data_IF_251632816499
#
_entry.id   IF_251632816499
#
_cell.length_a   1.000
_cell.length_b   1.000
_cell.length_c   1.000
_cell.angle_alpha   90.00
_cell.angle_beta   90.00
_cell.angle_gamma   90.00
#
_symmetry.space_group_name_H-M   'P 1'
#
loop_
_entity.id
_entity.type
_entity.pdbx_description
1 polymer ?
#
# COMPACT_ATOMS: atom_id res chain seq x y z
N UNK A 1 25.41 -51.43 9.47
CA UNK A 1 25.13 -50.96 10.35
C UNK A 1 23.29 -50.20 10.32
N UNK A 2 22.56 -50.36 10.97
CA UNK A 2 21.22 -50.22 11.11
C UNK A 2 20.63 -49.79 10.00
N UNK A 3 19.52 -49.72 9.33
CA UNK A 3 17.77 -49.95 9.87
C UNK A 3 17.66 -48.68 10.73
N UNK A 4 16.41 -47.88 10.64
CA UNK A 4 15.16 -47.47 9.94
C UNK A 4 14.54 -46.82 9.57
N UNK A 5 13.59 -46.46 8.84
CA UNK A 5 11.83 -46.67 8.51
C UNK A 5 11.31 -46.10 9.36
N UNK A 6 10.82 -44.77 9.00
CA UNK A 6 8.96 -44.04 9.56
C UNK A 6 8.58 -43.94 8.13
N UNK A 7 7.94 -44.84 7.67
CA UNK A 7 6.49 -45.13 7.10
C UNK A 7 5.56 -44.70 8.14
N UNK A 8 4.53 -43.75 7.40
CA UNK A 8 3.40 -43.50 8.37
C UNK A 8 3.58 -42.19 9.27
N UNK A 9 2.77 -41.05 9.54
CA UNK A 9 1.18 -40.77 8.75
C UNK A 9 1.27 -39.84 8.16
N UNK A 10 0.53 -40.80 7.00
CA UNK A 10 -0.81 -39.88 5.69
C UNK A 10 -1.87 -40.62 7.09
N UNK A 11 -2.73 -39.71 7.32
CA UNK A 11 -4.48 -40.07 7.98
C UNK A 11 -4.91 -38.55 8.25
N UNK A 12 -5.14 -37.51 7.21
CA UNK A 12 -5.97 -36.53 8.09
C UNK A 12 -5.93 -35.31 6.54
N UNK A 13 -5.38 -35.48 5.09
CA UNK A 13 -5.58 -34.83 4.52
C UNK A 13 -6.71 -34.73 3.59
N UNK A 14 -8.54 -33.44 3.44
CA UNK A 14 -8.74 -33.44 2.67
C UNK A 14 -8.46 -33.26 1.14
N UNK A 15 -8.79 -34.31 0.04
CA UNK A 15 -7.79 -34.49 -1.20
C UNK A 15 -8.60 -33.68 -1.98
N UNK A 16 -7.85 -32.82 -2.65
CA UNK A 16 -8.38 -32.24 -3.13
C UNK A 16 -8.49 -32.63 -4.58
N UNK A 17 -9.55 -31.98 -5.68
CA UNK A 17 -9.73 -32.92 -6.71
C UNK A 17 -8.74 -32.14 -7.54
N UNK A 18 -7.66 -33.01 -8.36
CA UNK A 18 -6.66 -33.01 -9.15
C UNK A 18 -7.44 -32.84 -10.68
N UNK A 19 -8.32 -31.55 -10.86
CA UNK A 19 -8.42 -31.36 -12.17
C UNK A 19 -8.78 -29.50 -12.28
N UNK A 20 -8.40 -28.95 -11.37
CA UNK A 20 -7.94 -27.69 -11.82
C UNK A 20 -6.45 -26.73 -11.76
N UNK A 21 -6.24 -27.27 -13.13
CA UNK A 21 -4.73 -26.35 -13.91
C UNK A 21 -4.74 -26.05 -15.26
N UNK A 22 -5.31 -24.77 -15.41
CA UNK A 22 -5.14 -24.24 -16.90
C UNK A 22 -3.74 -24.39 -17.51
N UNK A 23 -3.20 -25.62 -18.05
CA UNK A 23 -1.80 -24.63 -18.66
C UNK A 23 -1.64 -23.48 -18.82
N UNK A 24 -0.34 -22.94 -18.82
CA UNK A 24 0.18 -21.82 -19.11
C UNK A 24 -0.95 -21.18 -20.37
N UNK A 25 -1.39 -20.35 -20.02
CA UNK A 25 -2.03 -19.59 -20.93
C UNK A 25 -1.77 -17.97 -20.77
N UNK A 26 -0.61 -17.61 -22.22
CA UNK A 26 -0.86 -16.21 -22.36
C UNK A 26 -1.87 -15.59 -22.23
N UNK A 27 -2.59 -14.76 -21.74
CA UNK A 27 -3.90 -14.01 -22.11
C UNK A 27 -4.67 -13.35 -20.49
N UNK A 28 -5.00 -12.58 -21.02
CA UNK A 28 -5.72 -11.26 -20.00
C UNK A 28 -5.59 -11.35 -18.28
N UNK A 29 -5.55 -10.24 -17.86
CA UNK A 29 -5.30 -9.96 -16.74
C UNK A 29 -6.25 -9.68 -15.58
N UNK A 30 -7.49 -10.70 -15.76
CA UNK A 30 -8.24 -11.02 -15.29
C UNK A 30 -8.30 -12.09 -14.69
N UNK A 31 -6.87 -12.63 -14.66
CA UNK A 31 -6.80 -13.82 -13.76
C UNK A 31 -6.12 -14.01 -12.54
N UNK A 32 -6.05 -12.65 -11.72
CA UNK A 32 -5.26 -12.59 -10.61
C UNK A 32 -6.52 -12.65 -9.37
N UNK A 33 -7.61 -11.85 -9.25
CA UNK A 33 -8.68 -12.29 -8.70
C UNK A 33 -9.47 -13.38 -8.73
N UNK A 34 -9.20 -14.01 -9.15
CA UNK A 34 -9.92 -15.71 -9.84
C UNK A 34 -9.06 -16.22 -8.85
N UNK A 35 -7.49 -16.09 -9.14
CA UNK A 35 -6.64 -16.89 -8.11
C UNK A 35 -6.75 -16.99 -6.60
N UNK A 36 -6.83 -15.85 -6.33
CA UNK A 36 -6.64 -15.93 -4.77
C UNK A 36 -8.02 -16.41 -4.40
N UNK A 37 -9.43 -16.09 -4.54
CA UNK A 37 -10.32 -16.91 -3.71
C UNK A 37 -10.35 -18.13 -4.87
N UNK A 38 -9.84 -18.64 -4.98
CA UNK A 38 -9.96 -20.46 -5.61
C UNK A 38 -9.11 -20.76 -5.13
N UNK A 39 -7.38 -20.51 -4.44
CA UNK A 39 -6.72 -20.83 -3.89
C UNK A 39 -6.87 -20.79 -1.92
N UNK A 40 -7.83 -19.57 -2.16
CA UNK A 40 -8.30 -19.60 -0.53
C UNK A 40 -9.22 -18.61 -0.36
N UNK A 41 -10.76 -19.63 -0.04
CA UNK A 41 -12.08 -19.00 -0.65
C UNK A 41 -12.12 -18.09 0.80
N UNK A 42 -11.29 -18.17 2.15
CA UNK A 42 -11.63 -17.67 3.46
C UNK A 42 -11.73 -16.29 3.05
N UNK A 43 -10.62 -15.97 2.28
CA UNK A 43 -10.19 -13.80 2.02
C UNK A 43 -11.41 -13.27 1.14
N UNK A 44 -12.19 -14.32 0.51
CA UNK A 44 -13.04 -13.59 -0.49
C UNK A 44 -13.89 -12.47 0.24
N UNK A 45 -14.55 -12.57 1.26
CA UNK A 45 -15.41 -11.49 2.20
C UNK A 45 -14.56 -10.42 2.38
N UNK A 46 -13.04 -10.76 2.56
CA UNK A 46 -12.14 -9.63 2.71
C UNK A 46 -12.14 -8.22 1.48
N UNK A 47 -12.37 -8.56 0.43
CA UNK A 47 -11.86 -8.45 -0.52
C UNK A 47 -12.14 -6.32 -0.57
N UNK A 48 -11.27 -5.87 -0.82
CA UNK A 48 -11.29 -4.37 -1.01
C UNK A 48 -11.71 -3.53 -1.73
N UNK A 49 -11.98 -2.78 -3.06
CA UNK A 49 -11.69 -1.70 -3.53
C UNK A 49 -10.45 -0.85 -3.27
N UNK A 50 -9.59 -0.91 -4.13
CA UNK A 50 -8.40 -0.01 -4.22
C UNK A 50 -8.02 0.39 -5.10
N UNK A 51 -7.44 2.12 -4.84
CA UNK A 51 -6.48 2.44 -6.18
C UNK A 51 -5.24 2.22 -6.15
N UNK A 52 -4.90 1.62 -7.64
CA UNK A 52 -3.35 1.75 -7.72
C UNK A 52 -2.61 2.32 -8.14
N UNK A 53 -1.60 3.45 -7.19
CA UNK A 53 -0.90 4.56 -8.33
C UNK A 53 0.47 3.72 -8.74
N UNK A 54 0.18 3.93 -10.14
CA UNK A 54 1.66 3.69 -11.14
C UNK A 54 1.99 4.78 -11.72
N UNK A 55 3.15 5.44 -10.93
CA UNK A 55 3.93 6.52 -11.17
C UNK A 55 4.86 6.14 -12.39
N UNK A 56 4.48 7.04 -13.08
CA UNK A 56 5.71 6.91 -14.04
C UNK A 56 6.59 8.66 -14.69
N UNK A 57 7.62 8.57 -15.18
CA UNK A 57 8.26 9.27 -15.33
C UNK A 57 7.77 10.17 -15.92
N UNK A 58 7.80 11.84 -15.27
CA UNK A 58 7.00 12.99 -16.36
C UNK A 58 7.79 14.16 -15.42
N UNK A 59 6.86 15.63 -15.66
CA UNK A 59 6.83 16.84 -15.33
C UNK A 59 5.71 17.43 -14.33
N UNK A 60 5.11 16.62 -13.61
CA UNK A 60 4.51 17.00 -12.34
C UNK A 60 3.66 18.31 -12.40
N UNK A 61 3.11 19.33 -12.29
CA UNK A 61 2.88 20.42 -11.75
C UNK A 61 2.07 20.46 -10.18
N UNK A 62 2.02 21.31 -9.51
CA UNK A 62 1.31 21.10 -8.18
C UNK A 62 -0.32 21.07 -8.26
N UNK A 63 -0.72 21.48 -9.64
CA UNK A 63 -1.98 21.39 -9.71
C UNK A 63 -2.35 19.85 -10.37
N UNK A 64 -1.50 18.39 -10.57
CA UNK A 64 -1.60 17.39 -10.71
C UNK A 64 -1.44 16.37 -9.79
N UNK A 65 -2.12 15.24 -9.57
CA UNK A 65 -1.90 13.92 -8.43
C UNK A 65 -0.34 13.98 -9.03
N UNK A 66 0.24 13.70 -8.13
CA UNK A 66 1.80 13.07 -8.42
C UNK A 66 2.43 12.70 -7.01
N UNK A 67 3.54 11.72 -7.74
CA UNK A 67 4.45 10.84 -6.53
C UNK A 67 6.11 12.18 -6.75
N UNK A 68 6.66 12.82 -5.83
CA UNK A 68 7.71 13.40 -5.47
C UNK A 68 7.69 14.78 -6.25
N UNK A 69 6.37 15.18 -6.90
CA UNK A 69 6.43 15.97 -7.75
C UNK A 69 6.26 17.51 -6.88
N UNK A 70 6.06 18.81 -6.76
CA UNK A 70 5.58 20.09 -6.57
C UNK A 70 4.67 19.97 -5.81
N UNK A 71 4.49 19.98 -4.43
CA UNK A 71 2.85 20.47 -3.85
C UNK A 71 2.16 21.50 -4.05
N UNK A 72 0.76 21.31 -3.67
CA UNK A 72 -0.28 22.90 -4.25
C UNK A 72 0.15 23.23 -2.45
N UNK A 73 1.27 23.99 -2.00
CA UNK A 73 1.06 24.38 -0.81
C UNK A 73 1.55 25.89 -0.73
N UNK A 74 0.76 26.63 0.14
CA UNK A 74 0.40 27.86 0.29
C UNK A 74 1.67 28.45 0.57
N UNK A 75 1.84 29.63 0.00
CA UNK A 75 3.04 30.26 0.42
C UNK A 75 2.92 30.70 1.91
N UNK A 76 1.88 30.98 2.63
CA UNK A 76 1.58 31.92 3.91
C UNK A 76 1.23 30.33 4.81
N UNK A 77 1.53 29.45 4.79
CA UNK A 77 1.54 28.30 5.39
C UNK A 77 3.13 27.43 5.89
N UNK A 78 3.41 27.79 7.13
CA UNK A 78 4.97 27.11 7.42
C UNK A 78 4.64 25.15 6.86
N UNK A 79 5.74 25.24 6.52
CA UNK A 79 6.23 23.97 6.10
C UNK A 79 6.20 23.14 7.04
N UNK A 80 5.77 21.81 7.00
CA UNK A 80 6.11 20.82 7.93
C UNK A 80 7.48 20.37 8.32
N UNK A 81 7.70 20.86 9.37
CA UNK A 81 9.30 19.63 10.35
C UNK A 81 9.11 18.46 10.68
N UNK A 82 9.96 17.63 10.80
CA UNK A 82 9.75 16.56 11.44
C UNK A 82 10.06 16.56 12.70
N UNK A 83 9.00 15.59 13.18
CA UNK A 83 8.30 16.00 14.89
C UNK A 83 9.25 15.18 15.95
N UNK A 84 10.46 13.98 14.95
CA UNK A 84 11.22 13.28 15.62
C UNK A 84 12.31 13.88 15.43
N UNK A 85 13.10 14.59 14.45
CA UNK A 85 14.01 15.44 14.05
C UNK A 85 13.85 16.77 13.72
N UNK A 86 14.36 17.71 14.84
CA UNK A 86 14.78 19.21 14.64
C UNK A 86 14.92 19.28 13.80
N UNK A 87 14.40 20.61 13.24
CA UNK A 87 14.85 21.32 12.18
C UNK A 87 15.05 20.49 10.71
N UNK A 88 14.54 19.66 10.45
CA UNK A 88 14.30 18.51 9.27
C UNK A 88 12.84 18.86 8.54
N UNK A 89 12.82 19.88 7.27
CA UNK A 89 11.78 19.77 6.83
C UNK A 89 11.59 18.48 6.20
N UNK A 90 10.32 18.19 5.59
CA UNK A 90 9.70 17.02 5.56
C UNK A 90 9.62 17.17 3.65
N UNK A 91 10.03 15.91 2.99
CA UNK A 91 10.08 16.15 1.58
C UNK A 91 8.59 15.67 0.88
N UNK A 92 8.53 16.21 -0.25
CA UNK A 92 6.86 15.92 -0.76
C UNK A 92 6.96 14.76 -1.20
N UNK A 93 6.07 13.47 -0.95
CA UNK A 93 5.84 12.32 -1.07
C UNK A 93 4.84 11.89 -2.01
N UNK A 94 3.73 12.39 -1.84
CA UNK A 94 2.28 12.31 -2.54
C UNK A 94 1.43 13.22 -2.85
N UNK A 95 0.90 13.66 -3.81
CA UNK A 95 -0.47 14.71 -4.10
C UNK A 95 -1.02 14.12 -4.62
N UNK A 96 -2.57 13.61 -4.11
CA UNK A 96 -3.65 13.42 -4.65
C UNK A 96 -5.02 14.27 -4.52
N UNK A 97 -5.71 14.69 -5.87
CA UNK A 97 -6.65 15.41 -6.05
C UNK A 97 -7.63 14.11 -5.95
N UNK A 98 -9.26 14.60 -5.54
CA UNK A 98 -10.30 13.69 -4.80
C UNK A 98 -10.36 12.75 -6.79
N UNK A 99 -10.28 13.41 -7.79
CA UNK A 99 -10.51 13.32 -8.86
C UNK A 99 -9.55 11.41 -9.84
N UNK A 100 -8.51 11.63 -9.08
CA UNK A 100 -8.10 10.79 -9.20
C UNK A 100 -8.13 9.22 -8.58
N UNK A 101 -8.70 9.75 -7.33
CA UNK A 101 -9.05 8.32 -6.71
C UNK A 101 -10.94 8.40 -6.28
N UNK A 102 -11.78 8.00 -7.39
CA UNK A 102 -13.34 8.50 -7.20
C UNK A 102 -13.55 7.33 -5.96
N UNK A 103 -14.20 7.43 -5.46
CA UNK A 103 -15.13 6.74 -4.23
C UNK A 103 -14.15 5.68 -3.67
N UNK A 104 -13.08 5.74 -4.00
CA UNK A 104 -12.21 4.88 -2.67
C UNK A 104 -11.21 5.50 -1.39
N UNK A 105 -11.14 6.52 -1.58
CA UNK A 105 -10.47 6.97 -0.16
C UNK A 105 -11.61 8.47 0.10
N UNK A 106 -11.66 8.00 0.89
CA UNK A 106 -12.56 9.26 1.89
C UNK A 106 -11.98 10.36 2.43
N UNK A 107 -12.20 10.95 1.86
CA UNK A 107 -11.33 12.72 1.42
C UNK A 107 -12.54 13.45 2.99
N UNK A 108 -11.74 14.38 3.74
CA UNK A 108 -12.51 14.91 4.91
C UNK A 108 -13.92 15.80 3.78
N UNK A 109 -14.69 16.16 5.15
CA UNK A 109 -15.59 16.98 4.64
C UNK A 109 -14.75 18.22 3.81
N UNK A 110 -15.21 18.83 2.63
CA UNK A 110 -14.70 20.44 2.35
C UNK A 110 -13.46 20.02 1.44
N UNK A 111 -12.83 19.09 1.91
CA UNK A 111 -11.58 18.86 0.85
C UNK A 111 -11.35 17.96 -0.14
N UNK A 112 -10.97 17.96 -1.36
CA UNK A 112 -10.67 17.72 -2.63
C UNK A 112 -9.04 17.51 -2.67
N UNK A 113 -8.18 17.45 -2.19
CA UNK A 113 -6.90 17.74 -2.34
C UNK A 113 -5.88 16.59 -0.93
N UNK A 114 -5.18 15.54 -1.04
CA UNK A 114 -4.10 14.82 0.08
C UNK A 114 -2.89 14.88 -0.18
N UNK A 115 -2.34 15.65 0.69
CA UNK A 115 -0.65 15.34 0.44
C UNK A 115 0.05 14.86 1.37
N UNK A 116 0.71 13.93 1.24
CA UNK A 116 1.61 13.34 2.14
C UNK A 116 3.04 13.90 2.14
N UNK A 117 3.96 13.94 2.89
CA UNK A 117 5.39 14.32 3.63
C UNK A 117 5.87 13.43 4.29
N UNK A 118 7.31 13.28 4.28
CA UNK A 118 7.88 12.50 5.10
C UNK A 118 9.06 13.00 5.12
N UNK A 119 9.44 12.57 7.14
CA UNK A 119 10.75 12.97 6.80
C UNK A 119 12.15 12.46 5.81
N UNK A 120 13.09 13.09 5.39
CA UNK A 120 13.91 12.31 4.26
C UNK A 120 15.06 11.56 5.22
N UNK A 121 15.01 11.75 6.33
CA UNK A 121 16.55 11.32 7.62
C UNK A 121 16.23 9.94 7.91
N UNK A 122 17.27 8.93 8.16
CA UNK A 122 17.26 7.69 9.56
C UNK A 122 16.91 7.94 10.30
N UNK A 123 15.54 7.42 10.88
CA UNK A 123 15.45 7.37 11.81
C UNK A 123 15.22 6.42 12.66
N UNK A 124 15.57 5.90 13.98
CA UNK A 124 16.00 4.81 15.03
C UNK A 124 15.14 4.42 15.68
N UNK A 125 14.18 3.20 15.78
CA UNK A 125 13.57 2.74 16.55
C UNK A 125 12.46 1.59 15.44
N UNK A 126 11.18 1.41 16.25
CA UNK A 126 10.56 0.88 15.59
C UNK A 126 9.53 1.63 14.00
N UNK A 127 9.56 3.31 13.75
CA UNK A 127 9.75 3.71 12.79
C UNK A 127 10.23 4.17 11.83
N UNK A 128 10.17 3.32 10.58
CA UNK A 128 11.63 3.85 9.72
C UNK A 128 10.96 4.71 8.44
N UNK A 129 10.12 5.35 8.66
CA UNK A 129 9.32 7.00 7.95
C UNK A 129 8.75 7.40 9.00
N UNK A 130 8.90 8.95 9.44
CA UNK A 130 7.75 9.64 9.95
C UNK A 130 6.93 10.25 9.16
N UNK A 131 5.66 10.13 8.21
CA UNK A 131 5.01 10.60 7.95
C UNK A 131 4.05 11.88 8.31
N UNK A 132 3.58 12.65 7.22
CA UNK A 132 2.37 13.70 7.70
C UNK A 132 2.06 14.08 6.58
N UNK A 133 0.24 14.17 7.20
CA UNK A 133 -1.00 13.99 5.99
C UNK A 133 -1.72 15.37 6.23
N UNK A 134 -1.63 15.59 5.60
CA UNK A 134 -2.19 17.17 4.91
C UNK A 134 -3.50 17.19 3.66
N UNK A 135 -4.26 17.21 4.31
CA UNK A 135 -5.99 17.48 3.47
C UNK A 135 -6.38 19.09 3.26
N UNK A 136 -6.66 19.46 2.09
CA UNK A 136 -7.12 20.44 1.75
C UNK A 136 -7.83 21.02 1.07
N UNK A 137 -8.43 22.07 0.51
CA UNK A 137 -9.44 22.50 -0.55
C UNK A 137 -8.27 23.33 -1.18
N UNK A 138 -8.13 22.05 -2.64
CA UNK A 138 -7.21 23.23 -3.96
C UNK A 138 -7.78 24.20 -4.33
N UNK A 139 -8.93 24.68 -3.88
CA UNK A 139 -9.64 25.49 -4.69
C UNK A 139 -9.71 27.15 -3.80
N UNK A 140 -9.04 26.24 -2.53
CA UNK A 140 -9.09 27.88 -1.73
C UNK A 140 -6.95 28.62 -1.51
N UNK A 141 -6.56 27.66 -2.25
CA UNK A 141 -5.40 27.68 -2.23
C UNK A 141 -4.72 28.94 -2.69
N UNK A 142 -4.37 29.53 -2.23
CA UNK A 142 -4.15 31.39 -3.03
C UNK A 142 -2.36 31.15 -3.33
N UNK A 143 -1.58 32.35 -3.15
CA UNK A 143 -0.41 32.55 -3.65
C UNK A 143 0.59 30.44 -3.46
N UNK A 144 1.23 29.85 -3.91
CA UNK A 144 1.71 28.77 -4.28
C UNK A 144 3.10 29.02 -3.50
N UNK A 145 3.81 28.55 -3.01
CA UNK A 145 4.87 28.11 -2.31
C UNK A 145 5.77 27.61 -3.69
N UNK A 146 6.85 28.61 -3.85
CA UNK A 146 7.45 28.43 -5.41
C UNK A 146 8.50 27.21 -5.02
N UNK A 147 9.84 27.65 -3.81
CA UNK A 147 10.76 26.95 -3.65
C UNK A 147 10.46 26.16 -2.07
N UNK A 148 9.56 25.10 -1.88
CA UNK A 148 9.82 24.58 -0.91
C UNK A 148 11.36 23.97 -0.23
N UNK A 149 11.32 24.62 0.88
CA UNK A 149 12.59 24.14 1.76
C UNK A 149 13.36 22.51 1.61
N UNK A 150 14.87 22.73 1.84
CA UNK A 150 15.57 22.15 1.19
C UNK A 150 16.23 21.00 2.19
N UNK A 151 15.86 19.95 2.62
CA UNK A 151 16.47 18.97 3.65
C UNK A 151 18.24 19.01 3.18
N UNK A 152 19.02 19.24 4.83
CA UNK A 152 20.38 19.44 4.38
C UNK A 152 21.04 17.80 4.36
N UNK A 153 20.22 17.24 4.82
CA UNK A 153 20.61 15.62 5.15
C UNK A 153 19.21 14.78 4.12
N UNK A 154 20.18 13.80 3.33
CA UNK A 154 18.84 13.04 2.71
C UNK A 154 19.44 11.69 2.86
N UNK A 155 18.53 10.65 3.02
CA UNK A 155 18.83 9.25 3.09
C UNK A 155 18.46 8.40 1.61
N UNK A 156 19.38 7.52 1.20
CA UNK A 156 19.46 7.02 -0.25
C UNK A 156 18.18 6.36 -0.33
N UNK A 157 17.42 6.57 -1.59
CA UNK A 157 16.00 6.04 -1.52
C UNK A 157 14.52 6.87 -1.02
N UNK A 158 14.87 7.90 -0.18
CA UNK A 158 13.86 8.43 0.96
C UNK A 158 13.20 9.37 -0.09
N UNK A 159 13.93 10.02 -0.98
CA UNK A 159 13.14 11.20 -1.96
C UNK A 159 12.76 10.50 -3.02
N UNK A 160 11.32 10.53 -3.35
CA UNK A 160 11.05 9.52 -4.82
C UNK A 160 11.29 10.88 -5.53
N UNK A 161 11.31 10.50 -6.69
CA UNK A 161 11.58 11.26 -8.22
C UNK A 161 10.22 11.61 -8.37
N UNK A 162 9.88 12.92 -9.18
CA UNK A 162 9.31 13.24 -9.78
C UNK A 162 8.63 12.57 -11.06
N UNK A 163 7.07 11.96 -10.53
CA UNK A 163 6.12 11.16 -11.63
C UNK A 163 4.94 11.53 -11.54
N UNK A 164 4.23 11.36 -12.72
CA UNK A 164 2.93 11.49 -12.70
C UNK A 164 2.56 10.39 -12.46
N UNK A 165 1.01 10.37 -11.90
CA UNK A 165 0.56 9.04 -11.52
C UNK A 165 -0.62 8.72 -12.75
N UNK A 166 -0.81 7.72 -12.63
CA UNK A 166 -2.02 6.63 -13.64
C UNK A 166 -2.69 5.89 -12.40
N UNK A 167 -3.65 6.14 -12.26
CA UNK A 167 -4.54 5.36 -11.20
C UNK A 167 -5.56 4.38 -11.85
N UNK A 168 -5.04 3.16 -11.32
CA UNK A 168 -6.24 1.88 -11.74
C UNK A 168 -7.09 1.80 -10.14
N UNK A 169 -8.61 1.44 -10.87
CA UNK A 169 -9.38 0.76 -9.26
C UNK A 169 -8.77 -0.70 -9.97
N UNK A 170 -8.60 -1.62 -8.67
CA UNK A 170 -8.14 -2.74 -8.44
C UNK A 170 -9.06 -2.88 -6.71
N UNK A 171 -9.25 -4.31 -7.24
CA UNK A 171 -10.31 -5.57 -6.28
C UNK A 171 -8.32 -5.86 -5.52
N UNK A 172 -8.20 -5.80 -4.25
CA UNK A 172 -6.84 -6.21 -3.47
C UNK A 172 -7.34 -6.87 -2.20
N UNK A 173 -6.83 -7.92 -1.45
CA UNK A 173 -7.10 -8.79 -0.65
C UNK A 173 -6.18 -8.41 0.57
N UNK A 174 -6.62 -8.75 2.05
CA UNK A 174 -5.64 -8.39 2.90
C UNK A 174 -4.58 -8.66 2.59
N UNK A 175 -2.95 -8.30 3.17
CA UNK A 175 -1.80 -7.55 2.95
C UNK A 175 -1.49 -8.39 4.84
N UNK A 176 -0.74 -6.88 4.95
CA UNK A 176 -0.10 -7.79 6.61
C UNK A 176 -1.41 -6.98 8.01
N UNK A 177 -2.39 -6.44 6.86
CA UNK A 177 -3.98 -6.16 7.69
C UNK A 177 -4.56 -7.42 7.52
N UNK A 178 -4.25 -8.65 7.32
CA UNK A 178 -5.27 -9.70 7.64
C UNK A 178 -5.55 -10.21 9.19
N UNK A 179 -6.73 -10.46 9.75
CA UNK A 179 -6.50 -10.42 11.03
C UNK A 179 -5.92 -11.89 11.89
N UNK A 180 -5.06 -11.61 12.80
CA UNK A 180 -4.43 -13.00 13.28
C UNK A 180 -5.19 -14.43 13.33
N UNK A 181 -6.84 -14.35 13.38
CA UNK A 181 -7.26 -15.99 13.13
C UNK A 181 -7.47 -15.76 11.90
N UNK A 182 -7.46 -15.29 11.28
CA UNK A 182 -7.60 -16.03 9.43
C UNK A 182 -6.21 -16.48 9.42
N UNK A 183 -5.21 -15.13 9.74
CA UNK A 183 -3.48 -15.97 9.18
C UNK A 183 -3.73 -17.11 10.24
N UNK A 184 -3.47 -17.68 11.31
CA UNK A 184 -3.40 -18.87 11.96
C UNK A 184 -4.45 -19.62 11.23
N UNK A 185 -5.79 -19.82 10.59
CA UNK A 185 -6.32 -20.91 10.04
C UNK A 185 -5.83 -20.72 8.46
N UNK A 186 -4.75 -19.85 8.02
CA UNK A 186 -4.65 -20.11 6.93
C UNK A 186 -2.84 -20.24 6.54
N UNK A 187 -2.34 -20.04 7.45
CA UNK A 187 -0.25 -19.83 7.70
C UNK A 187 -0.22 -21.26 6.95
N UNK A 188 -0.30 -22.57 7.44
CA UNK A 188 0.33 -23.69 6.69
C UNK A 188 -0.39 -23.63 5.19
N UNK A 189 -1.58 -23.32 4.73
CA UNK A 189 -1.68 -23.05 3.34
C UNK A 189 -0.97 -22.44 2.55
N UNK A 190 -0.51 -20.73 3.08
CA UNK A 190 0.23 -20.47 2.68
C UNK A 190 1.51 -20.59 2.45
N UNK A 191 2.41 -21.43 3.36
CA UNK A 191 3.47 -21.82 3.53
C UNK A 191 3.59 -22.98 2.32
N UNK A 192 2.45 -24.06 2.23
CA UNK A 192 2.30 -25.00 1.37
C UNK A 192 2.37 -24.37 -0.20
N UNK A 193 1.33 -23.81 -0.79
CA UNK A 193 1.62 -23.14 -1.77
C UNK A 193 3.20 -22.41 -2.05
N UNK A 194 3.70 -21.62 -0.81
CA UNK A 194 5.45 -20.70 -1.47
C UNK A 194 5.88 -22.31 -1.92
N UNK A 195 5.86 -23.32 -0.89
CA UNK A 195 6.54 -24.31 -1.59
C UNK A 195 6.91 -25.14 -2.49
N UNK A 196 5.28 -25.12 -3.23
CA UNK A 196 5.09 -26.33 -3.92
C UNK A 196 5.00 -25.24 -5.31
N UNK A 197 4.66 -24.05 -5.30
CA UNK A 197 5.08 -23.06 -6.71
C UNK A 197 5.79 -21.96 -6.68
N UNK A 198 6.40 -21.59 -5.37
CA UNK A 198 7.09 -20.17 -5.68
C UNK A 198 5.90 -18.93 -5.00
N UNK A 199 5.19 -19.19 -4.52
CA UNK A 199 3.94 -17.79 -4.77
C UNK A 199 3.93 -17.65 -3.14
N UNK A 200 4.00 -16.75 -3.11
CA UNK A 200 3.82 -15.95 -1.47
C UNK A 200 2.68 -15.74 -1.61
N UNK A 201 1.52 -15.87 -0.49
CA UNK A 201 0.08 -15.02 -0.73
C UNK A 201 0.52 -13.90 -0.28
N UNK A 202 1.11 -13.04 0.70
CA UNK A 202 1.40 -11.88 0.28
C UNK A 202 1.44 -10.99 -0.19
N UNK A 203 3.16 -10.95 -1.39
CA UNK A 203 3.13 -10.80 -2.49
C UNK A 203 3.28 -11.05 -3.69
N UNK A 204 1.99 -12.02 -4.08
CA UNK A 204 1.62 -12.72 -5.16
C UNK A 204 0.07 -12.54 -5.58
N UNK A 205 -0.57 -12.95 -4.24
CA UNK A 205 -1.71 -12.99 -3.93
C UNK A 205 -3.06 -12.17 -3.35
N UNK A 206 -2.32 -11.84 -2.10
CA UNK A 206 -2.88 -10.65 -1.44
C UNK A 206 -2.99 -9.12 -2.51
N UNK A 207 -1.86 -8.27 -2.84
CA UNK A 207 -1.53 -7.31 -3.52
C UNK A 207 -2.02 -7.94 -5.41
N UNK A 208 -2.54 -7.22 -5.81
CA UNK A 208 -2.39 -7.82 -7.58
C UNK A 208 -0.97 -7.75 -7.70
N UNK A 209 -0.18 -8.33 -8.50
CA UNK A 209 0.87 -8.58 -8.70
C UNK A 209 1.25 -7.15 -9.16
N UNK A 210 2.75 -6.68 -8.32
CA UNK A 210 3.85 -5.77 -8.89
C UNK A 210 4.68 -7.26 -9.47
N UNK A 211 5.55 -6.89 -10.38
CA UNK A 211 6.70 -7.82 -10.82
C UNK A 211 7.51 -8.18 -9.53
N UNK A 212 8.31 -9.14 -9.68
CA UNK A 212 9.06 -10.08 -8.62
C UNK A 212 10.32 -9.03 -8.28
N UNK A 213 10.38 -8.24 -9.52
CA UNK A 213 12.00 -7.05 -9.65
C UNK A 213 11.54 -5.66 -9.27
N UNK A 214 10.59 -5.44 -8.87
CA UNK A 214 10.32 -4.32 -9.09
C UNK A 214 9.54 -3.26 -7.04
N UNK A 215 9.75 -3.06 -6.61
CA UNK A 215 8.99 -2.20 -6.06
C UNK A 215 7.83 -2.54 -6.09
N UNK A 216 7.19 -2.94 -4.63
CA UNK A 216 5.75 -2.89 -4.47
C UNK A 216 4.65 -1.64 -5.26
N UNK A 217 4.02 -1.60 -5.67
CA UNK A 217 3.16 -0.16 -6.28
C UNK A 217 2.78 0.10 -4.76
N UNK A 218 2.81 1.67 -4.78
CA UNK A 218 1.95 2.19 -3.62
C UNK A 218 0.69 1.86 -4.10
N UNK A 219 -0.26 0.90 -3.32
CA UNK A 219 -1.55 0.98 -2.92
C UNK A 219 -2.41 1.73 -2.19
N UNK A 220 -3.19 2.98 -2.32
CA UNK A 220 -3.64 4.05 -1.48
C UNK A 220 -5.45 3.19 -0.98
N UNK A 221 -5.11 2.19 0.62
CA UNK A 221 -6.20 1.59 1.22
C UNK A 221 -6.28 2.80 2.36
N UNK A 222 -6.84 4.17 2.61
CA UNK A 222 -7.19 4.71 4.28
C UNK A 222 -8.19 3.22 4.84
N UNK A 223 -7.98 2.55 5.49
CA UNK A 223 -8.91 1.97 6.35
C UNK A 223 -8.92 3.10 7.38
N UNK A 224 -11.18 3.10 7.69
CA UNK A 224 -10.83 3.88 9.06
C UNK A 224 -10.78 4.01 10.01
N UNK A 225 -9.70 4.91 10.90
CA UNK A 225 -9.66 4.79 12.09
C UNK A 225 -10.68 4.25 12.91
N UNK A 226 -10.32 3.43 14.14
CA UNK A 226 -10.51 2.90 15.28
C UNK A 226 -11.31 4.36 16.04
N UNK A 227 -12.77 4.67 16.27
CA UNK A 227 -12.81 5.93 16.38
C UNK A 227 -12.76 5.40 18.10
N UNK A 228 -12.02 5.84 19.19
CA UNK A 228 -11.84 5.99 20.57
C UNK A 228 -13.01 6.35 21.24
N UNK A 229 -13.75 5.09 21.48
CA UNK A 229 -14.78 5.19 22.04
C UNK A 229 -14.43 5.99 24.08
N UNK A 230 -14.84 6.89 23.97
CA UNK A 230 -14.80 7.93 25.15
C UNK A 230 -15.81 6.79 25.98
N UNK A 231 -15.55 6.54 27.13
CA UNK A 231 -15.52 5.81 28.46
C UNK A 231 -16.14 7.26 29.25
N UNK A 232 -17.62 7.56 29.34
CA UNK A 232 -17.87 8.33 30.39
C UNK A 232 -18.35 7.55 31.73
N UNK A 233 -17.36 8.48 32.16
CA UNK A 233 -17.48 8.50 33.95
C UNK A 233 -19.00 8.57 34.57
N UNK A 234 -19.65 7.85 35.36
CA UNK A 234 -20.44 8.06 36.36
C UNK A 234 -20.12 6.95 37.50
#
# INVERSE_FOLDING_TARGET
>A
MSTSSCRRCFRGCPRWPSRMWPTRASGSWCGHELRTTLLFPEVAPLRKETVRLHPRVGEPTCRDSSVGGPLLWPAEDAWPLCSEREGSPMVPVVQIYRTSVPGTVPFPEGCDLLQVLWCPRKHSGHRWIVPHVQWRKAGLVGKVLETPPCPAELWKNYVPRPCVVHPELVTEYPYWDLHDDMWDALEFRFLYLDQETGWDYQSHLGVRGGSPERKPPLSLALLPSPQRGGRAGR
#
